data_IF_468669397535
#
_entry.id   IF_468669397535
#
_cell.length_a   1.000
_cell.length_b   1.000
_cell.length_c   1.000
_cell.angle_alpha   90.00
_cell.angle_beta   90.00
_cell.angle_gamma   90.00
#
_symmetry.space_group_name_H-M   'P 1'
#
loop_
_entity.id
_entity.type
_entity.pdbx_description
1 polymer ?
#
# COMPACT_ATOMS: atom_id res chain seq x y z
N UNK A 1 42.00 42.16 -10.04
CA UNK A 1 42.11 41.16 -10.78
C UNK A 1 42.42 41.17 -12.67
N UNK A 2 43.04 40.30 -12.92
CA UNK A 2 43.00 40.53 -14.66
C UNK A 2 44.74 40.90 -15.20
N UNK A 3 45.43 39.80 -14.96
CA UNK A 3 46.35 39.93 -15.78
C UNK A 3 46.50 38.18 -16.45
N UNK A 4 46.34 37.65 -15.42
CA UNK A 4 46.40 35.97 -15.47
C UNK A 4 45.45 35.13 -16.33
N UNK A 5 43.95 35.70 -16.02
CA UNK A 5 42.86 35.26 -16.58
C UNK A 5 43.14 35.76 -18.23
N UNK A 6 43.56 36.41 -18.73
CA UNK A 6 43.79 36.88 -20.03
C UNK A 6 44.27 35.88 -20.86
N UNK A 7 45.90 35.63 -20.19
CA UNK A 7 47.16 34.65 -20.83
C UNK A 7 46.36 33.52 -20.81
N UNK A 8 45.95 32.61 -19.55
CA UNK A 8 45.49 31.37 -19.52
C UNK A 8 44.35 31.28 -20.50
N UNK A 9 43.15 31.78 -20.61
CA UNK A 9 41.96 32.14 -21.55
C UNK A 9 42.85 32.07 -22.97
N UNK A 10 43.61 32.63 -23.35
CA UNK A 10 44.02 32.84 -25.02
C UNK A 10 45.39 31.50 -25.34
N UNK A 11 46.11 31.21 -24.03
CA UNK A 11 46.49 29.79 -24.35
C UNK A 11 45.49 28.94 -24.60
N UNK A 12 44.27 28.50 -23.92
CA UNK A 12 43.46 27.36 -24.11
C UNK A 12 42.65 27.85 -25.46
N UNK A 13 42.49 28.68 -25.65
CA UNK A 13 41.57 29.31 -27.08
C UNK A 13 43.07 28.41 -28.13
N UNK A 14 43.91 29.02 -28.29
CA UNK A 14 44.91 28.62 -29.48
C UNK A 14 45.15 27.27 -29.55
N UNK A 15 44.65 26.38 -27.86
CA UNK A 15 44.60 25.08 -27.96
C UNK A 15 42.91 24.23 -28.81
N UNK A 16 41.95 25.31 -28.48
CA UNK A 16 40.62 24.63 -29.12
C UNK A 16 40.81 24.98 -30.62
N UNK A 17 41.08 26.08 -31.17
CA UNK A 17 41.54 26.13 -32.21
C UNK A 17 42.71 25.69 -33.32
N UNK A 18 43.13 24.87 -32.66
CA UNK A 18 44.09 23.25 -32.92
C UNK A 18 42.94 22.00 -32.83
N UNK A 19 42.13 22.14 -31.95
CA UNK A 19 41.35 21.26 -31.84
C UNK A 19 40.29 21.01 -33.15
N UNK A 20 39.80 22.14 -33.45
CA UNK A 20 38.78 22.70 -34.25
C UNK A 20 38.99 22.41 -35.48
N UNK A 21 40.32 22.03 -35.74
CA UNK A 21 41.17 21.33 -36.94
C UNK A 21 40.51 19.49 -37.85
N UNK A 22 40.22 19.61 -36.54
CA UNK A 22 40.31 17.83 -36.31
C UNK A 22 39.04 17.66 -36.09
N UNK A 23 37.96 18.25 -36.42
CA UNK A 23 36.34 18.34 -35.84
C UNK A 23 35.98 18.20 -37.84
N UNK A 24 35.59 17.13 -37.77
CA UNK A 24 34.17 17.40 -38.65
C UNK A 24 33.10 18.44 -39.24
N UNK A 25 33.30 19.13 -40.18
CA UNK A 25 32.31 20.00 -40.43
C UNK A 25 31.11 19.81 -40.31
N UNK A 26 30.18 20.40 -39.97
CA UNK A 26 28.78 20.07 -39.62
C UNK A 26 28.23 18.88 -38.93
N UNK A 27 29.34 18.83 -37.88
CA UNK A 27 29.05 17.88 -36.74
C UNK A 27 28.60 18.33 -35.32
N UNK A 28 27.78 17.74 -34.59
CA UNK A 28 27.42 17.86 -33.31
C UNK A 28 28.29 17.74 -32.28
N UNK A 29 28.91 18.75 -31.73
CA UNK A 29 29.99 18.41 -30.20
C UNK A 29 29.65 18.62 -29.39
N UNK A 30 30.08 17.28 -28.41
CA UNK A 30 29.60 17.64 -26.60
C UNK A 30 31.48 17.65 -25.97
N UNK A 31 31.57 18.37 -25.76
CA UNK A 31 32.51 18.33 -24.99
C UNK A 31 32.64 18.47 -23.73
N UNK A 32 33.47 17.36 -23.19
CA UNK A 32 33.03 16.69 -21.59
C UNK A 32 34.34 17.47 -20.85
N UNK A 33 33.84 17.28 -19.73
CA UNK A 33 35.09 17.68 -18.57
C UNK A 33 36.19 16.70 -18.96
N UNK A 34 37.70 17.41 -18.65
CA UNK A 34 38.89 16.64 -18.63
C UNK A 34 39.27 16.04 -17.36
N UNK A 35 39.50 14.88 -17.05
CA UNK A 35 39.49 14.56 -16.12
C UNK A 35 41.11 13.84 -15.34
N UNK A 36 41.76 13.65 -14.40
CA UNK A 36 42.93 12.72 -14.31
C UNK A 36 42.60 10.98 -14.75
N UNK A 37 43.54 10.93 -14.47
CA UNK A 37 43.81 9.25 -14.89
C UNK A 37 42.20 8.14 -13.95
N UNK A 38 42.17 8.68 -12.53
CA UNK A 38 41.26 7.93 -12.14
C UNK A 38 39.92 8.55 -11.96
N UNK A 39 39.79 9.60 -12.85
CA UNK A 39 38.34 9.94 -13.61
C UNK A 39 38.04 11.33 -12.28
N UNK A 40 38.40 11.73 -11.95
CA UNK A 40 38.46 12.96 -10.94
C UNK A 40 38.44 13.92 -11.85
N UNK A 41 37.30 14.43 -11.96
CA UNK A 41 37.52 15.75 -12.69
C UNK A 41 37.60 17.52 -11.44
N UNK A 42 38.81 17.81 -11.71
CA UNK A 42 39.11 19.11 -11.25
C UNK A 42 38.42 19.91 -11.80
N UNK A 43 38.54 21.38 -10.98
CA UNK A 43 37.89 22.56 -11.35
C UNK A 43 38.39 23.28 -12.86
N UNK A 44 39.88 22.86 -13.26
CA UNK A 44 40.85 23.45 -14.13
C UNK A 44 39.97 22.31 -15.36
N UNK A 45 39.99 21.32 -15.03
CA UNK A 45 38.81 20.20 -15.78
C UNK A 45 37.80 20.81 -16.83
N UNK A 46 37.14 21.09 -15.41
CA UNK A 46 35.73 21.79 -16.09
C UNK A 46 36.02 23.56 -16.86
N UNK A 47 36.88 24.16 -16.17
CA UNK A 47 37.54 25.17 -17.00
C UNK A 47 38.13 25.04 -18.35
N UNK A 48 38.85 24.19 -18.54
CA UNK A 48 39.65 23.97 -20.18
C UNK A 48 37.89 23.55 -20.69
N UNK A 49 37.11 22.68 -20.31
CA UNK A 49 36.01 22.14 -21.58
C UNK A 49 34.86 23.48 -21.35
N UNK A 50 34.66 24.26 -20.56
CA UNK A 50 33.97 25.48 -20.91
C UNK A 50 34.82 26.28 -21.77
N UNK A 51 36.04 26.79 -21.85
CA UNK A 51 36.74 27.72 -22.63
C UNK A 51 36.58 26.75 -24.32
N UNK A 52 37.36 25.85 -24.21
CA UNK A 52 36.55 24.59 -25.46
C UNK A 52 35.77 25.36 -25.80
N UNK A 53 34.64 25.09 -25.19
CA UNK A 53 33.24 25.05 -25.29
C UNK A 53 32.71 26.58 -26.19
N UNK A 54 33.31 28.28 -24.92
CA UNK A 54 33.40 28.98 -25.94
C UNK A 54 34.31 29.84 -26.94
N UNK A 55 34.97 29.01 -26.98
CA UNK A 55 35.82 29.21 -28.52
C UNK A 55 35.18 28.65 -29.61
N UNK A 56 34.66 27.35 -29.48
CA UNK A 56 34.15 26.29 -30.84
C UNK A 56 33.24 27.03 -31.24
N UNK A 57 31.99 27.11 -30.22
CA UNK A 57 30.65 28.39 -30.34
C UNK A 57 30.44 29.39 -31.01
N UNK A 58 31.93 30.09 -31.16
CA UNK A 58 32.08 31.66 -32.34
C UNK A 58 32.60 30.91 -33.48
N UNK A 59 32.72 29.43 -33.85
CA UNK A 59 32.69 29.12 -34.90
C UNK A 59 31.52 28.39 -35.88
N UNK A 60 31.57 29.01 -37.04
CA UNK A 60 29.81 28.47 -37.16
C UNK A 60 30.17 26.98 -38.07
N UNK A 61 31.31 26.54 -38.26
CA UNK A 61 31.32 24.75 -39.03
C UNK A 61 30.87 23.52 -38.24
N UNK A 62 30.46 23.89 -36.98
CA UNK A 62 30.20 23.25 -36.03
C UNK A 62 28.32 23.16 -35.06
N UNK A 63 28.11 22.53 -34.54
CA UNK A 63 26.93 23.28 -33.16
C UNK A 63 27.45 22.49 -32.03
N UNK A 64 27.44 23.35 -31.08
CA UNK A 64 28.27 22.97 -29.91
C UNK A 64 27.12 22.24 -28.74
N UNK A 65 26.99 21.31 -28.38
CA UNK A 65 25.91 21.15 -27.02
C UNK A 65 25.63 22.12 -26.18
N UNK A 66 25.05 22.37 -25.48
CA UNK A 66 24.83 23.08 -24.44
C UNK A 66 25.49 21.86 -22.65
N UNK A 67 26.18 22.18 -21.78
CA UNK A 67 26.16 21.54 -20.90
C UNK A 67 25.44 21.73 -20.03
N UNK A 68 24.99 22.30 -19.52
CA UNK A 68 23.50 22.72 -18.96
C UNK A 68 22.29 21.35 -19.01
N UNK A 69 22.20 21.60 -20.36
CA UNK A 69 21.02 20.55 -20.98
C UNK A 69 21.91 18.90 -20.36
N UNK A 70 22.75 18.71 -20.44
CA UNK A 70 23.14 17.87 -20.18
C UNK A 70 23.15 16.66 -18.76
N UNK A 71 23.75 17.62 -17.82
CA UNK A 71 23.69 18.01 -16.30
C UNK A 71 22.44 17.49 -15.83
N UNK A 72 21.19 18.07 -16.46
CA UNK A 72 19.78 17.81 -16.31
C UNK A 72 19.31 16.20 -17.04
N UNK A 73 19.72 15.76 -18.06
CA UNK A 73 19.34 14.52 -18.73
C UNK A 73 19.87 13.36 -17.50
N UNK A 74 21.45 13.61 -17.28
CA UNK A 74 21.87 12.81 -16.28
C UNK A 74 21.52 12.85 -15.09
N UNK A 75 21.05 13.65 -14.54
CA UNK A 75 20.14 14.03 -13.15
C UNK A 75 19.20 12.60 -13.20
N UNK A 76 18.18 13.00 -14.25
CA UNK A 76 16.77 12.24 -14.62
C UNK A 76 16.91 10.41 -14.62
N UNK A 77 17.99 10.45 -15.56
CA UNK A 77 18.64 9.22 -15.33
C UNK A 77 19.06 8.33 -14.26
N UNK A 78 19.52 9.48 -13.28
CA UNK A 78 19.93 8.55 -12.64
C UNK A 78 21.45 7.98 -12.89
N UNK A 79 22.10 8.45 -14.04
CA UNK A 79 23.50 7.85 -14.67
C UNK A 79 24.35 7.78 -13.25
N UNK A 80 25.22 6.76 -13.01
CA UNK A 80 26.44 6.82 -12.46
C UNK A 80 27.51 6.43 -13.25
N UNK A 81 28.30 7.69 -13.24
CA UNK A 81 29.76 7.27 -13.78
C UNK A 81 31.04 7.49 -13.03
N UNK A 82 31.82 6.67 -12.86
CA UNK A 82 32.83 6.59 -11.93
C UNK A 82 34.28 8.11 -12.28
N UNK A 83 33.71 8.93 -13.30
CA UNK A 83 34.53 9.92 -13.61
C UNK A 83 35.56 9.30 -14.68
N UNK A 84 35.76 8.15 -14.94
CA UNK A 84 36.71 8.05 -16.11
C UNK A 84 35.81 7.60 -17.19
N UNK A 85 36.31 8.66 -18.33
CA UNK A 85 35.51 8.59 -19.62
C UNK A 85 36.41 7.43 -20.24
N UNK A 86 36.36 6.56 -20.79
CA UNK A 86 36.75 5.77 -21.75
C UNK A 86 35.54 5.78 -22.89
N UNK A 87 36.39 5.05 -23.91
CA UNK A 87 35.69 5.66 -25.53
C UNK A 87 34.24 4.78 -25.46
N UNK A 88 33.96 3.93 -24.75
CA UNK A 88 32.49 3.25 -24.37
C UNK A 88 31.88 4.31 -23.80
N UNK A 89 31.47 5.07 -22.42
CA UNK A 89 31.01 5.84 -21.91
C UNK A 89 31.32 7.11 -22.93
N UNK A 90 32.08 7.55 -23.50
CA UNK A 90 32.18 8.68 -24.54
C UNK A 90 30.98 8.41 -25.10
N UNK A 91 31.39 7.37 -25.73
CA UNK A 91 29.85 6.91 -26.91
C UNK A 91 28.64 7.21 -26.30
N UNK A 92 28.29 6.77 -24.93
CA UNK A 92 26.86 6.83 -24.48
C UNK A 92 26.83 8.49 -24.13
N UNK A 93 27.55 9.04 -23.05
CA UNK A 93 27.88 10.46 -23.04
C UNK A 93 27.66 11.08 -24.57
N UNK A 94 27.80 11.05 -25.48
CA UNK A 94 27.80 11.12 -26.76
C UNK A 94 26.12 11.36 -27.14
N UNK A 95 25.98 9.85 -27.11
CA UNK A 95 24.34 9.61 -27.56
C UNK A 95 22.97 10.36 -26.30
N UNK A 96 23.33 10.22 -25.31
CA UNK A 96 22.84 10.88 -24.17
C UNK A 96 22.95 12.50 -24.74
N UNK A 97 23.89 13.45 -25.43
CA UNK A 97 23.92 14.59 -25.66
C UNK A 97 23.33 15.37 -26.90
N UNK A 98 23.19 14.49 -27.63
CA UNK A 98 22.53 14.33 -28.72
C UNK A 98 23.66 15.08 -30.00
N UNK A 99 24.96 14.17 -29.56
CA UNK A 99 26.11 15.04 -30.28
C UNK A 99 26.58 13.75 -31.41
N UNK A 100 27.21 14.24 -32.11
CA UNK A 100 27.53 12.76 -33.67
C UNK A 100 29.35 13.16 -32.56
N UNK A 101 29.88 13.80 -32.49
CA UNK A 101 30.98 13.98 -32.01
C UNK A 101 31.66 14.33 -30.37
N UNK A 102 32.31 13.37 -29.50
CA UNK A 102 32.68 14.28 -27.87
C UNK A 102 33.80 14.58 -28.33
N UNK A 103 34.33 15.13 -27.03
CA UNK A 103 35.82 15.63 -27.22
C UNK A 103 35.49 15.45 -25.28
N UNK A 104 36.78 14.56 -25.01
CA UNK A 104 37.23 14.08 -23.78
C UNK A 104 38.63 13.95 -23.87
N UNK A 105 39.09 13.73 -22.42
CA UNK A 105 40.48 14.00 -22.27
C UNK A 105 40.64 13.72 -20.75
N UNK A 106 42.22 14.00 -20.52
CA UNK A 106 42.92 14.15 -19.31
C UNK A 106 43.82 15.39 -19.04
N UNK A 107 43.53 15.60 -18.06
CA UNK A 107 44.58 16.72 -17.02
C UNK A 107 45.59 16.17 -16.21
N UNK A 108 46.64 16.07 -16.80
CA UNK A 108 47.86 15.99 -15.86
C UNK A 108 49.04 16.94 -14.98
N UNK A 109 48.95 17.04 -14.04
CA UNK A 109 48.92 18.04 -13.18
C UNK A 109 50.90 17.47 -12.59
N UNK A 110 51.72 18.46 -13.12
CA UNK A 110 53.27 18.45 -13.13
C UNK A 110 53.41 19.40 -11.90
N UNK A 111 55.09 19.39 -11.72
CA UNK A 111 55.52 20.45 -10.72
C UNK A 111 55.71 21.76 -11.63
N UNK A 112 55.83 21.25 -12.80
CA UNK A 112 56.24 22.70 -13.55
C UNK A 112 55.40 22.82 -14.66
N UNK A 113 54.63 22.53 -14.60
CA UNK A 113 53.79 22.34 -16.20
C UNK A 113 52.01 21.61 -15.96
N UNK A 114 51.69 21.67 -16.68
CA UNK A 114 49.68 20.97 -17.00
C UNK A 114 49.57 19.96 -17.86
N UNK A 115 49.61 19.39 -18.43
CA UNK A 115 49.39 18.65 -19.53
C UNK A 115 47.82 18.47 -19.94
N UNK A 116 47.25 19.06 -20.78
CA UNK A 116 45.61 18.65 -21.36
C UNK A 116 45.97 17.76 -22.36
N UNK A 117 45.24 17.02 -22.23
CA UNK A 117 45.15 15.76 -23.25
C UNK A 117 43.73 15.64 -24.00
N UNK A 118 43.42 15.65 -25.30
CA UNK A 118 42.40 15.28 -25.97
C UNK A 118 42.11 14.62 -26.75
N UNK A 119 40.93 13.77 -26.98
CA UNK A 119 40.57 12.47 -28.02
C UNK A 119 39.28 13.18 -28.46
N UNK A 120 39.12 13.03 -29.72
CA UNK A 120 37.91 13.27 -30.24
C UNK A 120 37.82 11.82 -30.98
N UNK A 121 36.08 11.71 -30.68
CA UNK A 121 35.83 10.12 -30.80
C UNK A 121 34.60 10.88 -31.92
N UNK A 122 33.95 10.15 -32.75
CA UNK A 122 33.03 9.56 -33.27
C UNK A 122 31.78 8.84 -32.74
N UNK A 123 30.88 9.30 -32.30
CA UNK A 123 29.69 8.42 -31.63
C UNK A 123 29.09 7.80 -32.02
N UNK A 124 28.70 7.95 -33.68
CA UNK A 124 28.14 6.65 -34.93
C UNK A 124 29.04 5.76 -34.66
N UNK A 125 30.34 5.49 -35.05
CA UNK A 125 31.09 4.91 -35.42
C UNK A 125 31.97 4.02 -34.08
N UNK A 126 31.90 4.76 -32.82
CA UNK A 126 32.90 4.98 -32.03
C UNK A 126 34.09 4.52 -31.86
N UNK A 127 35.05 5.34 -32.61
CA UNK A 127 36.16 5.78 -33.59
C UNK A 127 36.88 6.92 -32.86
N UNK A 128 37.86 6.86 -32.14
CA UNK A 128 38.85 8.13 -31.90
C UNK A 128 39.39 8.74 -33.31
N UNK A 129 38.99 9.96 -33.60
CA UNK A 129 39.00 10.71 -34.75
C UNK A 129 39.67 11.60 -35.17
N UNK A 130 40.68 11.65 -33.68
CA UNK A 130 41.80 12.87 -33.79
C UNK A 130 41.76 12.66 -32.30
N UNK A 131 42.93 13.30 -31.98
CA UNK A 131 43.92 13.30 -30.61
C UNK A 131 45.09 14.98 -30.61
N UNK A 132 44.69 15.57 -29.64
CA UNK A 132 45.60 16.98 -29.42
C UNK A 132 46.28 16.80 -28.35
N UNK A 133 47.22 16.88 -28.08
CA UNK A 133 47.69 17.46 -26.70
C UNK A 133 47.95 18.90 -26.63
N UNK A 134 48.33 19.62 -25.23
CA UNK A 134 48.85 20.73 -24.94
C UNK A 134 49.56 20.97 -23.48
N UNK A 135 50.41 21.47 -23.28
CA UNK A 135 51.20 21.92 -22.40
C UNK A 135 51.29 23.16 -22.10
N UNK A 136 50.65 23.34 -20.74
CA UNK A 136 50.99 24.56 -20.10
C UNK A 136 51.92 24.95 -19.10
N UNK A 137 52.98 25.62 -19.10
CA UNK A 137 53.99 25.65 -17.97
C UNK A 137 53.56 26.81 -17.14
N UNK A 138 53.69 26.27 -15.77
CA UNK A 138 53.25 26.65 -14.29
C UNK A 138 54.07 27.53 -14.69
N UNK A 139 53.83 29.21 -14.99
CA UNK A 139 53.96 30.47 -14.58
C UNK A 139 53.40 30.80 -13.13
N UNK A 140 54.53 31.67 -12.00
CA UNK A 140 53.42 32.05 -10.62
C UNK A 140 52.15 32.28 -10.60
N UNK A 141 51.52 33.24 -12.06
CA UNK A 141 50.17 33.52 -11.88
C UNK A 141 49.02 32.26 -12.71
N UNK A 142 49.49 31.16 -12.87
CA UNK A 142 49.04 30.17 -13.27
C UNK A 142 48.71 28.55 -11.94
N UNK A 143 50.03 29.02 -11.57
CA UNK A 143 50.38 28.15 -9.64
C UNK A 143 49.36 29.09 -8.87
N UNK A 144 48.95 30.01 -8.46
CA UNK A 144 48.02 31.13 -7.47
C UNK A 144 46.66 31.07 -7.84
N UNK A 145 45.89 30.77 -9.48
CA UNK A 145 45.07 30.61 -9.99
C UNK A 145 44.60 29.00 -9.64
N UNK A 146 45.89 28.14 -9.66
CA UNK A 146 45.56 26.66 -9.40
C UNK A 146 45.14 26.31 -7.89
N UNK A 147 46.18 27.27 -7.07
CA UNK A 147 45.65 26.81 -5.64
C UNK A 147 44.37 27.93 -5.40
N UNK A 148 44.27 29.06 -5.59
CA UNK A 148 42.96 29.24 -4.97
C UNK A 148 41.89 28.99 -5.54
N UNK A 149 41.92 27.80 -6.57
CA UNK A 149 40.41 26.95 -6.81
C UNK A 149 40.31 26.08 -6.12
N UNK A 150 42.11 25.14 -5.68
CA UNK A 150 41.91 24.03 -5.05
C UNK A 150 41.53 24.30 -3.60
N UNK A 151 41.85 25.49 -2.82
CA UNK A 151 41.36 25.78 -2.09
C UNK A 151 39.99 26.14 -1.81
N UNK A 152 39.32 26.67 -2.40
CA UNK A 152 38.00 26.29 -2.73
C UNK A 152 36.79 25.21 -2.76
N UNK A 153 38.13 24.31 -3.04
CA UNK A 153 37.57 23.11 -3.29
C UNK A 153 38.06 21.78 -2.09
N UNK A 154 38.74 22.36 -1.44
CA UNK A 154 38.95 21.77 0.02
C UNK A 154 38.13 22.04 0.72
N UNK A 155 38.19 23.97 0.75
CA UNK A 155 37.26 24.03 1.90
C UNK A 155 35.53 23.83 1.74
N UNK A 156 35.18 23.47 0.40
CA UNK A 156 33.66 23.08 0.00
C UNK A 156 33.89 21.77 0.23
N UNK A 157 34.60 20.78 0.33
CA UNK A 157 34.95 19.03 0.90
C UNK A 157 34.67 19.27 2.42
N UNK A 158 35.45 20.31 3.24
CA UNK A 158 35.21 20.15 4.18
C UNK A 158 34.21 20.86 5.45
N UNK A 159 33.51 21.45 3.98
CA UNK A 159 32.21 21.89 4.58
C UNK A 159 30.74 20.80 4.37
N UNK A 160 31.15 20.25 3.56
CA UNK A 160 30.65 18.81 3.02
C UNK A 160 30.25 17.45 3.85
N UNK A 161 31.44 17.58 4.46
CA UNK A 161 32.26 16.77 5.26
C UNK A 161 31.89 16.81 7.05
N UNK A 162 31.57 18.22 6.88
CA UNK A 162 30.90 18.94 8.47
C UNK A 162 29.59 18.60 8.34
N UNK A 163 28.88 18.90 7.37
CA UNK A 163 27.06 19.14 6.92
C UNK A 163 27.08 17.60 6.93
N UNK A 164 27.38 16.82 6.74
CA UNK A 164 27.52 15.27 6.35
C UNK A 164 27.57 14.30 8.07
N UNK A 165 28.41 14.92 8.70
CA UNK A 165 28.75 14.59 9.97
C UNK A 165 27.59 14.95 10.73
N UNK A 166 26.95 16.13 10.64
CA UNK A 166 25.61 16.98 11.41
C UNK A 166 24.37 16.25 10.95
N UNK A 167 24.22 15.36 9.91
CA UNK A 167 23.18 14.67 9.21
C UNK A 167 23.27 13.26 9.93
N UNK A 168 24.39 12.18 9.97
CA UNK A 168 24.68 11.13 10.52
C UNK A 168 23.99 11.22 12.14
N UNK A 169 24.54 12.51 12.76
CA UNK A 169 24.55 12.30 14.04
C UNK A 169 22.72 12.95 14.33
N UNK A 170 22.11 13.66 13.36
CA UNK A 170 20.87 13.52 13.48
C UNK A 170 19.88 12.42 13.15
N UNK A 171 20.20 11.93 12.54
CA UNK A 171 19.84 11.01 11.83
C UNK A 171 20.20 9.50 12.59
N UNK A 172 21.38 9.36 13.97
CA UNK A 172 21.27 8.53 15.01
C UNK A 172 20.73 9.09 16.24
N UNK A 173 20.65 10.56 16.34
CA UNK A 173 19.36 10.83 17.56
C UNK A 173 17.65 10.45 17.63
N UNK A 174 17.11 10.60 15.73
CA UNK A 174 16.19 10.24 15.31
C UNK A 174 16.09 8.46 15.40
N UNK A 175 16.69 8.00 15.09
CA UNK A 175 17.08 6.32 15.38
C UNK A 175 16.54 6.47 17.15
N UNK A 176 17.41 6.77 17.76
CA UNK A 176 17.29 6.25 19.31
C UNK A 176 16.24 7.08 19.78
N UNK A 177 15.28 8.06 19.20
CA UNK A 177 13.79 8.43 19.83
C UNK A 177 13.16 7.85 19.41
N UNK A 178 12.98 7.08 18.03
CA UNK A 178 12.12 6.46 17.45
C UNK A 178 12.09 4.85 18.42
N UNK A 179 13.49 4.18 18.70
CA UNK A 179 13.40 3.03 19.68
C UNK A 179 13.05 3.06 20.62
N UNK A 180 13.34 4.81 21.50
CA UNK A 180 12.89 4.43 22.80
C UNK A 180 11.16 4.62 22.45
N UNK A 181 10.07 5.45 22.07
CA UNK A 181 9.19 5.64 21.65
C UNK A 181 8.12 3.98 21.59
N UNK A 182 9.33 2.97 20.61
CA UNK A 182 8.68 1.67 20.40
C UNK A 182 8.78 0.99 21.94
N UNK A 183 10.03 1.21 22.76
CA UNK A 183 9.97 0.60 23.97
C UNK A 183 8.97 1.10 24.86
N UNK A 184 8.09 2.23 25.07
CA UNK A 184 7.34 2.61 25.77
C UNK A 184 5.63 1.47 25.50
N UNK A 185 5.75 1.79 24.01
CA UNK A 185 4.72 0.94 23.68
C UNK A 185 4.03 -0.09 23.65
N UNK A 186 5.41 -0.46 22.91
CA UNK A 186 5.63 -2.43 23.95
C UNK A 186 5.28 -2.67 25.59
N UNK A 187 5.62 -1.86 26.28
CA UNK A 187 5.65 -1.46 27.61
C UNK A 187 4.23 -1.71 27.93
N UNK A 188 3.80 -0.50 27.68
CA UNK A 188 2.24 -0.16 28.01
C UNK A 188 0.96 -1.40 27.38
N UNK A 189 1.90 -1.97 26.07
CA UNK A 189 0.87 -3.32 25.73
C UNK A 189 0.65 -4.43 26.29
N UNK A 190 2.08 -4.78 27.06
CA UNK A 190 1.94 -5.95 27.85
C UNK A 190 1.38 -6.10 28.92
N UNK A 191 1.64 -4.75 29.70
CA UNK A 191 0.77 -4.39 30.93
C UNK A 191 -1.02 -4.77 30.71
N UNK A 192 -1.27 -3.88 29.09
CA UNK A 192 -2.75 -4.05 29.06
C UNK A 192 -2.80 -5.60 28.61
N UNK A 193 -2.34 -6.12 28.34
CA UNK A 193 -1.85 -8.06 28.11
C UNK A 193 -2.73 -8.66 29.08
N UNK A 194 -1.93 -8.40 30.17
CA UNK A 194 -1.54 -8.89 31.58
C UNK A 194 -2.84 -8.86 32.28
N UNK A 195 -3.75 -7.46 32.28
CA UNK A 195 -4.88 -6.76 32.76
C UNK A 195 -5.88 -7.18 32.22
N UNK A 196 -6.03 -7.81 30.75
CA UNK A 196 -6.94 -8.85 30.27
C UNK A 196 -7.00 -9.62 30.26
N UNK A 197 -5.93 -10.43 30.68
CA UNK A 197 -5.57 -12.04 30.97
C UNK A 197 -6.15 -12.31 32.25
N UNK A 198 -6.54 -11.04 33.26
CA UNK A 198 -7.17 -11.49 34.48
C UNK A 198 -7.56 -11.20 34.15
N UNK A 199 -9.19 -10.67 34.03
CA UNK A 199 -10.25 -10.28 33.38
C UNK A 199 -10.23 -11.40 32.73
N UNK A 200 -10.18 -12.13 31.89
CA UNK A 200 -10.56 -13.14 31.22
C UNK A 200 -10.48 -14.23 32.44
N UNK A 201 -9.81 -14.47 32.73
CA UNK A 201 -9.59 -15.82 33.78
C UNK A 201 -10.94 -15.31 35.19
N UNK A 202 -11.26 -14.34 35.61
CA UNK A 202 -12.37 -14.13 36.52
C UNK A 202 -13.32 -14.18 35.40
N UNK A 203 -13.69 -13.77 34.36
CA UNK A 203 -14.60 -14.25 33.78
C UNK A 203 -15.34 -15.36 33.43
N UNK A 204 -13.82 -16.22 33.19
CA UNK A 204 -13.97 -17.71 33.00
C UNK A 204 -14.21 -18.44 33.93
N UNK A 205 -14.28 -18.02 35.53
CA UNK A 205 -15.23 -18.83 36.73
C UNK A 205 -16.47 -18.37 37.02
N UNK A 206 -16.69 -17.55 36.73
CA UNK A 206 -18.20 -17.29 36.82
C UNK A 206 -18.79 -17.31 35.43
N UNK A 207 -18.11 -17.76 34.40
CA UNK A 207 -18.93 -18.61 33.16
C UNK A 207 -19.46 -19.90 33.52
N UNK A 208 -18.31 -20.76 34.55
CA UNK A 208 -18.49 -22.23 34.41
C UNK A 208 -19.44 -21.84 35.90
N UNK A 209 -20.09 -20.95 36.47
CA UNK A 209 -20.67 -21.12 37.59
C UNK A 209 -22.04 -21.14 37.24
N UNK A 210 -22.35 -20.12 35.82
CA UNK A 210 -23.41 -19.86 35.70
C UNK A 210 -23.87 -21.31 34.69
N UNK A 211 -22.81 -22.04 33.95
CA UNK A 211 -23.46 -22.83 33.56
C UNK A 211 -23.76 -24.08 34.17
N UNK A 212 -23.32 -24.46 35.21
CA UNK A 212 -23.70 -25.34 36.38
C UNK A 212 -25.66 -24.92 37.10
N UNK A 213 -25.55 -23.89 37.13
CA UNK A 213 -26.86 -23.40 37.29
C UNK A 213 -27.76 -23.47 35.88
N UNK A 214 -28.02 -23.03 34.87
CA UNK A 214 -28.37 -23.09 33.78
C UNK A 214 -28.71 -24.69 33.58
N UNK A 215 -28.10 -26.16 34.21
CA UNK A 215 -28.06 -27.17 34.35
C UNK A 215 -29.21 -27.44 35.12
N UNK A 216 -28.85 -26.84 36.23
CA UNK A 216 -29.99 -26.98 37.35
C UNK A 216 -31.34 -26.97 36.84
N UNK A 217 -31.47 -24.88 36.44
CA UNK A 217 -33.11 -25.09 35.93
C UNK A 217 -33.63 -25.53 35.01
N UNK A 218 -32.85 -26.23 34.37
CA UNK A 218 -33.15 -27.57 33.00
C UNK A 218 -34.02 -28.39 33.85
N UNK A 219 -33.61 -29.22 35.13
CA UNK A 219 -34.14 -30.26 35.58
C UNK A 219 -35.09 -30.04 36.26
N UNK A 220 -35.50 -28.63 36.73
CA UNK A 220 -36.71 -27.94 37.30
C UNK A 220 -37.91 -27.97 36.16
N UNK A 221 -37.17 -27.46 34.86
CA UNK A 221 -38.45 -27.31 34.23
C UNK A 221 -38.67 -28.33 33.20
N UNK A 222 -37.66 -30.07 33.77
CA UNK A 222 -38.43 -30.99 33.26
C UNK A 222 -39.31 -31.53 34.23
N UNK A 223 -39.15 -31.24 35.55
CA UNK A 223 -39.92 -31.40 36.52
C UNK A 223 -41.34 -31.15 36.28
N UNK A 224 -41.51 -29.77 35.70
CA UNK A 224 -42.52 -28.49 35.13
C UNK A 224 -43.47 -29.10 34.47
N UNK A 225 -42.55 -29.70 33.56
CA UNK A 225 -44.13 -30.25 31.95
C UNK A 225 -44.21 -31.42 32.73
N UNK A 226 -43.72 -32.30 33.59
CA UNK A 226 -44.28 -33.41 34.15
C UNK A 226 -45.79 -33.43 34.46
N UNK A 227 -45.52 -32.75 35.66
CA UNK A 227 -46.41 -32.25 36.19
C UNK A 227 -47.84 -31.74 35.71
N UNK A 228 -47.49 -30.74 34.40
CA UNK A 228 -48.45 -30.53 33.63
C UNK A 228 -49.10 -31.29 32.89
N UNK A 229 -48.56 -32.06 32.05
CA UNK A 229 -49.47 -33.62 31.91
C UNK A 229 -49.80 -34.34 32.71
N UNK A 230 -49.72 -34.47 34.03
CA UNK A 230 -50.58 -35.12 34.89
C UNK A 230 -51.72 -34.54 34.93
N UNK A 231 -51.34 -32.64 35.53
CA UNK A 231 -52.83 -32.06 35.07
C UNK A 231 -53.82 -32.36 33.88
N UNK A 232 -53.79 -32.71 32.99
CA UNK A 232 -54.26 -32.71 31.62
C UNK A 232 -54.61 -33.89 31.64
N UNK A 233 -54.09 -34.84 31.81
CA UNK A 233 -54.53 -36.57 32.37
C UNK A 233 -55.83 -36.52 32.87
N UNK A 234 -55.62 -35.80 34.19
CA UNK A 234 -56.55 -35.58 35.11
C UNK A 234 -58.03 -35.03 34.67
N UNK A 235 -57.99 -34.30 33.59
CA UNK A 235 -58.86 -32.97 33.57
C UNK A 235 -59.94 -33.82 32.10
N UNK A 236 -59.83 -34.78 31.89
CA UNK A 236 -60.48 -35.32 30.97
C UNK A 236 -62.02 -34.29 30.26
N UNK A 237 -61.64 -33.13 29.85
CA UNK A 237 -63.10 -32.78 29.61
C UNK A 237 -62.93 -32.36 28.27
N UNK A 238 -62.20 -33.20 27.22
CA UNK A 238 -62.42 -32.94 25.89
C UNK A 238 -63.58 -33.86 25.50
N UNK A 239 -63.59 -34.89 26.20
CA UNK A 239 -64.63 -36.13 25.50
C UNK A 239 -66.09 -35.50 25.52
N UNK A 240 -66.56 -34.45 26.40
CA UNK A 240 -67.80 -34.23 26.44
C UNK A 240 -68.21 -33.49 25.65
N UNK A 241 -67.48 -32.94 24.51
CA UNK A 241 -67.49 -32.07 23.85
C UNK A 241 -68.35 -33.17 22.32
N UNK A 242 -69.90 -31.83 22.09
CA UNK A 242 -70.37 -32.78 20.81
C UNK A 242 -70.90 -32.05 19.60
N UNK A 243 -70.65 -32.58 18.82
CA UNK A 243 -71.20 -31.73 17.65
C UNK A 243 -72.57 -31.28 17.30
N UNK A 244 -72.74 -30.15 17.17
CA UNK A 244 -73.95 -29.44 17.57
C UNK A 244 -73.67 -28.28 18.68
N UNK A 245 -72.90 -28.89 19.80
CA UNK A 245 -73.30 -27.68 21.20
C UNK A 245 -73.01 -26.11 20.62
N UNK A 246 -73.32 -24.86 21.65
CA UNK A 246 -73.10 -24.15 21.15
C UNK A 246 -71.88 -23.76 21.83
N UNK A 247 -71.32 -22.19 21.15
CA UNK A 247 -69.48 -21.92 21.73
C UNK A 247 -69.39 -21.57 23.06
N UNK A 248 -71.03 -21.15 23.98
CA UNK A 248 -70.91 -20.89 25.09
C UNK A 248 -70.93 -22.08 26.25
N UNK A 249 -71.65 -23.39 25.54
CA UNK A 249 -71.61 -24.48 26.01
C UNK A 249 -70.49 -25.29 26.24
N UNK A 250 -69.47 -24.99 24.95
CA UNK A 250 -68.23 -25.39 24.98
C UNK A 250 -66.72 -25.08 25.67
N UNK A 251 -67.42 -23.57 25.60
CA UNK A 251 -66.41 -22.65 26.75
C UNK A 251 -66.55 -22.97 28.49
N UNK A 252 -68.12 -23.13 28.74
CA UNK A 252 -68.33 -23.74 30.07
C UNK A 252 -67.59 -24.88 30.56
N UNK A 253 -67.33 -26.14 29.28
CA UNK A 253 -67.07 -27.59 29.62
C UNK A 253 -65.11 -26.80 29.28
N UNK A 254 -64.79 -26.17 28.79
CA UNK A 254 -63.30 -25.84 28.46
C UNK A 254 -62.65 -24.85 29.39
N UNK A 255 -63.52 -23.95 30.21
CA UNK A 255 -63.32 -22.64 30.63
C UNK A 255 -61.85 -22.27 29.74
N UNK A 256 -61.24 -21.58 30.90
CA UNK A 256 -59.88 -20.83 30.44
C UNK A 256 -59.02 -21.59 29.14
N UNK A 257 -58.83 -22.57 29.25
CA UNK A 257 -58.09 -23.42 28.60
C UNK A 257 -58.53 -23.19 27.16
N UNK A 258 -59.94 -23.14 26.29
CA UNK A 258 -60.12 -22.23 25.33
C UNK A 258 -59.65 -21.66 25.06
N UNK A 259 -58.71 -21.16 23.83
CA UNK A 259 -58.12 -19.56 23.55
C UNK A 259 -59.15 -19.26 22.15
N UNK A 260 -59.83 -18.24 22.17
CA UNK A 260 -60.41 -17.34 20.65
C UNK A 260 -59.22 -17.15 19.77
N UNK A 261 -59.41 -17.58 18.56
CA UNK A 261 -58.44 -17.15 17.14
C UNK A 261 -58.79 -15.44 17.32
N UNK A 262 -57.52 -15.42 16.61
CA UNK A 262 -57.41 -13.83 16.52
C UNK A 262 -57.95 -13.93 14.55
N UNK A 263 -58.35 -15.33 14.09
CA UNK A 263 -58.50 -15.65 12.54
C UNK A 263 -59.82 -14.60 12.46
N UNK A 264 -60.16 -14.65 11.12
CA UNK A 264 -61.52 -13.83 10.44
C UNK A 264 -62.73 -15.00 10.86
N UNK A 265 -61.91 -16.58 10.98
CA UNK A 265 -62.91 -17.56 10.92
C UNK A 265 -63.46 -18.07 12.97
N UNK A 266 -64.32 -18.35 12.85
CA UNK A 266 -64.71 -18.69 14.60
C UNK A 266 -64.27 -20.23 14.91
N UNK A 267 -63.06 -20.21 15.34
CA UNK A 267 -62.75 -21.03 16.23
C UNK A 267 -61.70 -21.00 17.83
N UNK A 268 -61.88 -22.08 18.28
CA UNK A 268 -61.54 -22.53 19.49
C UNK A 268 -60.14 -22.88 19.64
N UNK A 269 -59.22 -22.72 19.73
CA UNK A 269 -57.65 -23.42 19.79
C UNK A 269 -57.72 -23.85 21.77
N UNK A 270 -57.51 -25.18 21.94
CA UNK A 270 -57.50 -26.28 23.13
C UNK A 270 -57.02 -27.33 23.12
N UNK A 271 -55.39 -26.81 23.75
CA UNK A 271 -54.24 -27.59 23.72
C UNK A 271 -53.78 -27.73 22.01
N UNK A 272 -54.03 -28.92 21.81
CA UNK A 272 -53.70 -29.51 20.48
C UNK A 272 -54.80 -29.78 19.32
N UNK A 273 -56.05 -29.16 19.91
CA UNK A 273 -57.36 -29.32 19.56
C UNK A 273 -57.68 -27.64 18.80
N UNK A 274 -58.33 -27.94 17.49
CA UNK A 274 -59.17 -26.94 16.89
C UNK A 274 -60.24 -26.95 16.71
N UNK A 275 -61.28 -26.44 17.43
CA UNK A 275 -62.72 -26.10 17.07
C UNK A 275 -63.35 -25.54 16.22
N UNK A 276 -63.85 -25.79 15.34
CA UNK A 276 -64.60 -25.18 14.29
C UNK A 276 -65.88 -24.69 14.56
N UNK A 277 -66.23 -23.59 14.00
CA UNK A 277 -67.45 -23.05 14.75
C UNK A 277 -68.28 -22.53 13.15
N UNK A 278 -69.30 -22.81 12.58
CA UNK A 278 -70.60 -21.82 11.85
C UNK A 278 -71.65 -21.22 12.98
N UNK A 279 -71.27 -20.36 12.97
CA UNK A 279 -72.09 -19.41 13.46
C UNK A 279 -71.62 -19.85 14.99
N UNK A 280 -73.03 -19.76 15.77
CA UNK A 280 -72.53 -20.33 17.42
C UNK A 280 -72.23 -21.89 17.87
N UNK A 281 -72.11 -22.50 16.47
CA UNK A 281 -72.70 -24.01 16.58
C UNK A 281 -71.25 -25.17 15.76
N UNK A 282 -70.69 -25.63 17.51
CA UNK A 282 -69.73 -26.60 16.55
C UNK A 282 -69.95 -27.39 16.01
N UNK A 283 -69.30 -27.64 14.96
CA UNK A 283 -69.31 -28.40 13.73
C UNK A 283 -68.06 -29.41 13.48
N UNK A 284 -66.86 -29.32 14.00
CA UNK A 284 -65.78 -30.50 14.02
C UNK A 284 -64.64 -29.57 14.70
N UNK A 285 -64.24 -30.41 15.13
CA UNK A 285 -62.83 -30.63 15.83
C UNK A 285 -61.49 -31.48 15.59
N UNK A 286 -60.52 -30.50 15.15
CA UNK A 286 -59.34 -31.21 14.31
C UNK A 286 -58.40 -31.09 15.37
N UNK A 287 -57.06 -32.20 15.32
CA UNK A 287 -56.16 -32.00 16.45
C UNK A 287 -55.08 -31.67 15.06
N UNK A 288 -53.97 -30.38 15.87
CA UNK A 288 -52.76 -30.09 14.95
C UNK A 288 -51.80 -30.74 14.54
N UNK A 289 -51.60 -30.97 13.64
CA UNK A 289 -50.63 -32.03 12.71
C UNK A 289 -51.44 -33.12 12.36
N UNK A 290 -52.84 -33.41 12.18
CA UNK A 290 -53.56 -34.73 11.48
C UNK A 290 -53.14 -34.28 9.80
N UNK A 291 -53.12 -35.50 9.22
CA UNK A 291 -52.72 -35.47 8.34
C UNK A 291 -53.79 -36.77 7.25
N UNK A 292 -54.94 -36.73 6.53
CA UNK A 292 -55.72 -37.61 6.15
C UNK A 292 -56.55 -37.22 4.78
N UNK A 293 -56.17 -37.15 3.86
CA UNK A 293 -56.43 -37.16 2.31
C UNK A 293 -55.75 -38.57 1.87
N UNK A 294 -56.57 -39.66 1.43
CA UNK A 294 -56.45 -40.76 0.86
C UNK A 294 -55.71 -40.51 -0.74
N UNK A 295 -56.13 -39.33 -1.46
CA UNK A 295 -56.41 -38.90 -2.78
C UNK A 295 -55.11 -37.81 -3.22
N UNK A 296 -54.49 -37.32 -2.68
CA UNK A 296 -53.48 -36.11 -3.11
C UNK A 296 -51.84 -36.14 -2.85
N UNK A 297 -51.36 -35.82 -3.66
CA UNK A 297 -49.83 -36.34 -3.59
C UNK A 297 -48.97 -35.32 -2.81
N UNK A 298 -49.97 -34.07 -2.11
CA UNK A 298 -48.67 -33.12 -1.58
C UNK A 298 -49.69 -33.03 0.35
N UNK A 299 -49.35 -33.29 1.33
CA UNK A 299 -50.06 -33.53 2.23
C UNK A 299 -50.42 -32.16 3.35
N UNK A 300 -51.39 -32.05 3.03
CA UNK A 300 -51.57 -30.36 3.48
C UNK A 300 -52.56 -30.96 5.23
N UNK A 301 -51.62 -30.35 6.56
CA UNK A 301 -51.66 -30.39 7.70
C UNK A 301 -52.82 -29.62 8.35
N UNK A 302 -53.61 -30.28 9.16
CA UNK A 302 -54.28 -29.00 9.93
C UNK A 302 -53.47 -28.41 11.10
N UNK A 303 -53.05 -27.23 10.42
CA UNK A 303 -51.48 -26.24 11.63
C UNK A 303 -52.77 -24.66 11.77
N UNK A 304 -53.85 -24.53 11.06
CA UNK A 304 -54.50 -23.61 11.65
C UNK A 304 -55.96 -23.81 11.43
N UNK A 305 -56.88 -22.56 11.95
CA UNK A 305 -58.19 -22.55 11.49
C UNK A 305 -58.96 -22.81 10.67
N UNK A 306 -58.00 -22.12 9.52
CA UNK A 306 -58.63 -21.75 8.08
C UNK A 306 -58.50 -23.78 7.36
N UNK A 307 -57.15 -24.39 7.65
CA UNK A 307 -56.77 -25.68 7.60
C UNK A 307 -57.71 -26.79 7.78
N UNK A 308 -57.97 -26.08 9.34
CA UNK A 308 -59.07 -27.71 9.69
C UNK A 308 -60.45 -27.45 9.19
N UNK A 309 -60.68 -26.05 8.94
CA UNK A 309 -62.31 -25.89 8.01
C UNK A 309 -62.02 -26.12 6.77
N UNK A 310 -61.01 -25.81 5.83
CA UNK A 310 -60.88 -26.36 4.45
C UNK A 310 -61.10 -27.60 4.13
N UNK A 311 -59.80 -28.51 5.08
CA UNK A 311 -59.59 -29.83 4.67
C UNK A 311 -60.66 -31.06 5.32
N UNK A 312 -60.13 -32.12 4.43
CA UNK A 312 -61.17 -33.19 4.96
C UNK A 312 -60.82 -34.56 5.86
N UNK A 313 -60.18 -33.60 7.01
CA UNK A 313 -60.05 -34.03 8.00
C UNK A 313 -61.03 -34.73 8.85
N UNK A 314 -60.99 -36.54 9.64
CA UNK A 314 -61.62 -37.07 9.96
C UNK A 314 -61.91 -35.93 11.24
N UNK A 315 -63.21 -36.12 11.91
CA UNK A 315 -64.06 -34.95 12.86
C UNK A 315 -63.57 -35.63 14.14
N UNK A 316 -62.76 -34.83 15.20
CA UNK A 316 -62.78 -35.58 16.24
C UNK A 316 -63.28 -35.75 17.13
N UNK A 317 -64.58 -34.63 17.41
CA UNK A 317 -65.94 -34.50 17.75
C UNK A 317 -66.55 -35.51 17.75
N UNK A 318 -67.23 -36.62 18.56
CA UNK A 318 -68.42 -37.76 18.48
C UNK A 318 -69.28 -37.35 18.63
N UNK A 319 -70.45 -37.63 17.33
CA UNK A 319 -71.86 -37.29 17.45
C UNK A 319 -72.52 -37.96 18.55
#
# INVERSE_FOLDING_TARGET
>A
MVKGDDILSKTIYSYADSLSQLLPVGSTVFINDHSDFNGVTSYFGKYVAVKISNRLTKNKNFTVVDRNSIELILKEQKFQYSGVVDEKTAVELGKMAGASVIVFGTITEFTNKVSIDSKILSVETAKVIGTTDYSINKTKDVADLIATVISSSEQQKKELEAERQKILQQIDLERENKLAGLELEERQLKQKIINLEREYREKSVVLKEYKVQKEKLRKIESEINKIHNEIDRASNKISLLKIGMTKDEVLEILGKRARQSESPYDCLYVGKYILVFKGATLMKGCIMGDSTNPDVSYGNIADDCSSCQAFRTPNRIRF
#
